data_IF_793994077914
#
_entry.id   IF_793994077914
#
_cell.length_a   1.000
_cell.length_b   1.000
_cell.length_c   1.000
_cell.angle_alpha   90.00
_cell.angle_beta   90.00
_cell.angle_gamma   90.00
#
_symmetry.space_group_name_H-M   'P 1'
#
loop_
_entity.id
_entity.type
_entity.pdbx_description
1 polymer ?
#
# COMPACT_ATOMS: atom_id res chain seq x y z
N UNK A 1 71.66 -1.38 35.91
CA UNK A 1 72.12 0.26 35.28
C UNK A 1 70.98 -0.40 34.03
N UNK A 2 69.68 0.05 33.22
CA UNK A 2 69.16 1.23 34.28
C UNK A 2 67.71 0.84 34.30
N UNK A 3 66.66 0.80 35.70
CA UNK A 3 65.07 0.22 35.82
C UNK A 3 64.53 1.47 35.14
N UNK A 4 63.24 0.73 34.70
CA UNK A 4 62.67 2.03 33.58
C UNK A 4 60.73 1.48 33.59
N UNK A 5 60.87 1.00 34.65
CA UNK A 5 58.82 1.14 35.08
C UNK A 5 58.14 0.63 34.20
N UNK A 6 57.99 -0.88 34.24
CA UNK A 6 56.65 -1.68 34.49
C UNK A 6 56.28 -1.79 35.85
N UNK A 7 55.14 -0.64 35.92
CA UNK A 7 54.14 -1.24 36.98
C UNK A 7 53.24 0.05 36.98
N UNK A 8 51.73 0.02 36.93
CA UNK A 8 50.20 0.78 37.42
C UNK A 8 49.18 0.51 36.59
N UNK A 9 48.38 -0.60 36.27
CA UNK A 9 47.03 -0.44 37.88
C UNK A 9 46.67 -1.88 37.84
N UNK A 10 46.99 -2.82 38.86
CA UNK A 10 46.09 -3.59 39.32
C UNK A 10 46.14 -3.15 40.93
N UNK A 11 45.44 -2.17 41.42
CA UNK A 11 44.95 -1.94 42.95
C UNK A 11 44.08 -0.90 43.05
N UNK A 12 43.02 -1.03 42.99
CA UNK A 12 41.91 -0.25 43.78
C UNK A 12 40.28 -0.75 44.13
N UNK A 13 40.55 -1.64 44.41
CA UNK A 13 39.34 -2.44 45.48
C UNK A 13 39.91 -2.00 46.88
N UNK A 14 38.94 -1.66 47.06
CA UNK A 14 39.18 -1.31 48.74
C UNK A 14 39.29 0.62 48.77
N UNK A 15 38.41 1.18 48.22
CA UNK A 15 38.22 2.39 49.33
C UNK A 15 36.88 3.06 49.63
N UNK A 16 36.02 1.91 50.03
CA UNK A 16 34.49 2.58 49.70
C UNK A 16 34.04 2.09 50.90
N UNK A 17 35.06 2.96 51.99
CA UNK A 17 34.28 3.39 53.34
C UNK A 17 34.44 4.99 53.36
N UNK A 18 33.06 5.44 53.68
CA UNK A 18 32.69 6.86 54.07
C UNK A 18 32.96 8.15 53.50
N UNK A 19 32.25 7.82 52.46
CA UNK A 19 31.52 9.40 51.86
C UNK A 19 29.87 9.34 52.45
N UNK A 20 29.44 10.79 52.45
CA UNK A 20 27.87 10.65 53.15
C UNK A 20 27.00 10.64 52.21
N UNK A 21 25.90 9.87 52.81
CA UNK A 21 25.16 9.56 51.59
C UNK A 21 24.16 10.79 50.72
N UNK A 22 24.45 11.87 50.64
CA UNK A 22 23.63 12.87 49.84
C UNK A 22 24.28 13.21 48.78
N UNK A 23 24.16 12.94 47.19
CA UNK A 23 24.37 13.56 46.57
C UNK A 23 24.82 13.41 45.20
N UNK A 24 24.05 12.11 44.61
CA UNK A 24 23.85 11.81 43.32
C UNK A 24 22.56 11.58 43.15
N UNK A 25 22.25 13.08 42.46
CA UNK A 25 20.98 13.26 41.60
C UNK A 25 21.77 13.85 40.38
N UNK A 26 21.37 12.96 39.42
CA UNK A 26 20.79 12.74 38.05
C UNK A 26 22.27 13.35 36.96
N UNK A 27 22.33 12.28 36.62
CA UNK A 27 23.58 11.65 35.52
C UNK A 27 22.36 11.33 34.38
N UNK A 28 21.58 12.08 33.89
CA UNK A 28 20.87 11.72 32.72
C UNK A 28 20.95 10.73 32.03
N UNK A 29 20.79 9.63 32.05
CA UNK A 29 21.45 8.51 30.74
C UNK A 29 21.00 9.43 29.65
N UNK A 30 21.61 9.49 28.56
CA UNK A 30 21.11 10.50 27.40
C UNK A 30 19.95 8.92 26.60
N UNK A 31 19.02 9.53 27.27
CA UNK A 31 18.02 8.49 26.56
C UNK A 31 18.09 7.79 25.16
N UNK A 32 18.46 6.57 24.94
CA UNK A 32 17.92 6.83 23.30
C UNK A 32 16.89 6.95 22.92
N UNK A 33 16.87 7.84 21.55
CA UNK A 33 15.42 8.41 21.46
C UNK A 33 14.09 6.99 21.04
N UNK A 34 12.90 7.00 22.17
CA UNK A 34 12.38 6.68 21.23
C UNK A 34 11.44 6.29 20.32
N UNK A 35 11.28 5.08 19.65
CA UNK A 35 10.68 5.01 18.42
C UNK A 35 9.40 5.88 17.75
N UNK A 36 8.92 6.59 17.07
CA UNK A 36 7.85 7.00 16.61
C UNK A 36 6.79 6.26 16.96
N UNK A 37 6.94 5.24 16.62
CA UNK A 37 5.87 4.01 16.85
C UNK A 37 6.74 2.83 17.33
N UNK A 38 5.68 2.19 18.12
CA UNK A 38 6.37 0.78 18.99
C UNK A 38 6.46 -0.30 17.66
N UNK A 39 5.54 0.00 16.47
CA UNK A 39 5.73 -1.07 15.53
C UNK A 39 4.80 -1.01 14.56
N UNK A 40 5.11 -1.88 13.49
CA UNK A 40 4.43 -1.59 12.11
C UNK A 40 3.96 -3.29 11.35
N UNK A 41 2.65 -3.00 11.06
CA UNK A 41 1.90 -4.07 10.46
C UNK A 41 2.04 -3.79 9.23
N UNK A 42 2.27 -4.65 8.22
CA UNK A 42 1.99 -3.97 6.36
C UNK A 42 0.95 -4.95 5.81
N UNK A 43 0.15 -4.83 5.35
CA UNK A 43 -0.95 -5.18 4.20
C UNK A 43 -0.65 -4.77 3.05
N UNK A 44 -1.05 -5.57 1.80
CA UNK A 44 -0.39 -5.25 0.70
C UNK A 44 0.04 -6.04 -0.73
N UNK A 45 0.18 -5.70 -1.95
CA UNK A 45 0.38 -6.31 -2.74
C UNK A 45 2.47 -6.63 -2.79
N UNK A 46 2.99 -6.88 -4.19
CA UNK A 46 4.17 -6.95 -4.52
C UNK A 46 4.99 -5.77 -4.42
N UNK A 47 4.08 -4.26 -4.52
CA UNK A 47 4.68 -2.97 -3.99
C UNK A 47 5.23 -3.24 -2.46
N UNK A 48 4.97 -3.74 -1.62
CA UNK A 48 5.06 -3.79 -0.13
C UNK A 48 5.66 -5.41 -0.01
N UNK A 49 5.68 -6.13 -0.95
CA UNK A 49 5.83 -7.91 -0.13
C UNK A 49 7.57 -7.69 0.10
N UNK A 50 8.04 -8.71 0.86
CA UNK A 50 9.57 -8.37 1.26
C UNK A 50 9.92 -10.22 1.89
N UNK A 51 8.64 -10.96 0.82
CA UNK A 51 9.04 -12.37 1.01
C UNK A 51 7.89 -13.37 1.04
N UNK A 52 6.74 -12.95 1.30
CA UNK A 52 6.26 -13.67 1.81
C UNK A 52 5.39 -14.74 0.25
N UNK A 53 5.83 -14.56 -0.81
CA UNK A 53 5.36 -15.20 -2.04
C UNK A 53 6.80 -16.17 -2.14
N UNK A 54 7.88 -16.21 -1.54
CA UNK A 54 8.99 -17.05 -1.73
C UNK A 54 8.38 -18.35 -1.99
N UNK A 55 7.40 -19.25 -0.87
CA UNK A 55 7.21 -20.47 -0.96
C UNK A 55 5.92 -21.00 -0.94
N UNK A 56 5.53 -19.91 -2.05
CA UNK A 56 4.23 -20.25 -2.50
C UNK A 56 4.51 -20.74 -3.81
N UNK A 57 3.69 -21.19 -4.61
CA UNK A 57 3.73 -21.89 -5.78
C UNK A 57 2.35 -20.59 -6.63
N UNK A 58 3.73 -19.53 -6.74
CA UNK A 58 3.29 -18.43 -7.66
C UNK A 58 4.47 -18.31 -9.08
N UNK A 59 3.70 -17.41 -9.83
CA UNK A 59 4.55 -16.54 -10.79
C UNK A 59 4.94 -15.55 -9.90
N UNK A 60 4.11 -14.97 -9.58
CA UNK A 60 4.23 -13.18 -8.33
C UNK A 60 5.50 -13.88 -6.90
N UNK A 61 7.29 -13.98 -7.72
CA UNK A 61 7.83 -14.36 -7.21
C UNK A 61 9.37 -13.29 -7.52
N UNK A 62 9.99 -12.59 -6.61
CA UNK A 62 10.91 -11.76 -6.49
C UNK A 62 11.72 -12.36 -5.62
N UNK A 63 12.36 -13.99 -5.86
CA UNK A 63 13.68 -14.17 -4.84
C UNK A 63 15.20 -14.93 -5.60
N UNK A 64 14.84 -14.02 -6.85
CA UNK A 64 15.87 -14.53 -7.64
C UNK A 64 16.68 -12.84 -8.11
N UNK A 65 17.70 -13.21 -8.58
CA UNK A 65 18.52 -11.81 -9.16
C UNK A 65 17.79 -11.50 -10.69
N UNK A 66 17.53 -10.30 -11.24
CA UNK A 66 18.44 -9.41 -10.48
C UNK A 66 17.38 -8.63 -9.54
N UNK A 67 16.46 -9.30 -9.05
CA UNK A 67 15.65 -8.40 -8.01
C UNK A 67 16.55 -8.64 -6.69
N UNK A 68 16.60 -7.93 -5.75
CA UNK A 68 17.48 -7.45 -4.45
C UNK A 68 18.58 -7.46 -4.41
N UNK A 69 18.95 -7.15 -6.19
CA UNK A 69 20.70 -6.83 -6.52
C UNK A 69 21.43 -5.82 -5.49
N UNK A 70 20.82 -4.40 -4.38
CA UNK A 70 21.15 -3.63 -3.77
C UNK A 70 20.64 -4.67 -2.21
N UNK A 71 20.32 -5.46 -1.83
CA UNK A 71 20.35 -6.24 -0.80
C UNK A 71 22.05 -6.97 -1.01
N UNK A 72 22.41 -6.69 0.24
CA UNK A 72 23.32 -7.82 0.55
C UNK A 72 23.30 -8.97 1.06
N UNK A 73 22.19 -9.49 1.85
CA UNK A 73 21.95 -10.64 2.08
C UNK A 73 21.49 -11.25 0.64
N UNK A 74 21.34 -11.04 -0.39
CA UNK A 74 20.77 -11.63 -1.87
C UNK A 74 19.14 -11.28 -1.70
N UNK A 75 18.76 -11.70 -2.72
CA UNK A 75 16.92 -11.52 -2.79
C UNK A 75 16.19 -11.56 -2.27
N UNK A 76 15.31 -10.72 -1.38
CA UNK A 76 14.67 -11.26 -0.47
C UNK A 76 13.44 -11.32 -1.05
N UNK A 77 13.02 -11.10 -1.91
CA UNK A 77 11.35 -11.64 -2.39
C UNK A 77 10.26 -9.95 -2.36
N UNK A 78 11.41 -9.02 -2.59
CA UNK A 78 10.72 -7.54 -2.72
C UNK A 78 11.26 -7.67 -4.49
N UNK A 79 10.23 -6.74 -4.94
CA UNK A 79 9.77 -6.52 -6.54
C UNK A 79 10.77 -5.40 -6.84
N UNK A 80 11.65 -4.92 -6.65
CA UNK A 80 12.82 -4.11 -6.60
C UNK A 80 14.26 -4.45 -6.75
N UNK A 81 14.74 -3.82 -6.51
CA UNK A 81 16.46 -3.85 -6.83
C UNK A 81 16.97 -3.65 -5.14
N UNK A 82 15.92 -3.26 -4.31
CA UNK A 82 16.03 -2.93 -2.96
C UNK A 82 15.12 -2.77 -2.12
N UNK A 83 15.12 -1.63 -1.10
CA UNK A 83 14.47 -1.70 -0.07
C UNK A 83 13.04 -0.94 -0.68
N UNK A 84 11.70 -1.73 -0.10
CA UNK A 84 10.59 -0.94 -0.72
C UNK A 84 9.56 0.18 0.08
N UNK A 85 8.87 0.93 -0.29
CA UNK A 85 9.01 1.96 0.84
C UNK A 85 8.26 2.00 2.26
N UNK A 86 7.66 0.79 2.27
CA UNK A 86 7.55 0.20 3.77
C UNK A 86 9.11 0.22 4.60
N UNK A 87 9.96 -0.34 4.14
CA UNK A 87 11.17 -0.43 4.86
C UNK A 87 11.48 0.64 5.39
N UNK A 88 11.75 1.78 4.17
CA UNK A 88 12.31 2.66 4.36
C UNK A 88 11.17 3.83 5.48
N UNK A 89 10.02 3.25 5.86
CA UNK A 89 8.76 4.02 6.58
C UNK A 89 8.72 3.51 8.30
N UNK A 90 9.42 1.82 7.85
CA UNK A 90 9.94 1.62 9.39
C UNK A 90 11.17 2.03 9.92
N UNK A 91 12.43 2.23 8.60
CA UNK A 91 13.38 2.71 9.53
C UNK A 91 13.23 4.19 9.98
N UNK A 92 12.35 5.05 9.24
CA UNK A 92 11.91 6.62 9.84
C UNK A 92 11.00 6.29 11.08
N UNK A 93 10.42 5.40 11.09
CA UNK A 93 9.78 4.60 12.62
C UNK A 93 10.46 4.20 13.50
N UNK A 94 11.89 4.08 13.30
CA UNK A 94 12.33 3.84 14.73
C UNK A 94 12.98 1.98 14.61
N UNK A 95 11.88 1.27 13.73
CA UNK A 95 12.09 0.10 14.32
C UNK A 95 13.26 -1.01 13.67
N UNK A 96 14.42 -0.31 13.29
CA UNK A 96 15.25 -0.77 12.74
C UNK A 96 16.57 -0.72 14.08
N UNK A 97 17.68 -1.68 14.02
CA UNK A 97 17.36 -3.23 13.24
C UNK A 97 16.87 -4.03 13.99
N UNK A 98 16.25 -5.21 13.35
CA UNK A 98 16.54 -5.33 11.94
C UNK A 98 15.46 -5.15 11.21
N UNK A 99 15.31 -5.07 9.75
CA UNK A 99 13.94 -4.77 9.19
C UNK A 99 12.87 -5.87 9.38
N UNK A 100 11.54 -5.57 9.25
CA UNK A 100 10.06 -6.07 9.49
C UNK A 100 10.17 -7.28 8.47
N UNK A 101 9.91 -8.31 9.39
CA UNK A 101 10.62 -9.84 8.32
C UNK A 101 9.47 -10.17 7.47
N UNK A 102 8.67 -10.79 6.74
CA UNK A 102 7.81 -11.84 5.80
C UNK A 102 7.18 -12.55 7.07
N UNK A 103 5.86 -12.42 7.00
CA UNK A 103 4.95 -12.85 8.18
C UNK A 103 5.48 -14.75 7.78
N UNK A 104 5.71 -15.03 7.03
CA UNK A 104 5.82 -16.68 5.89
C UNK A 104 7.19 -17.13 6.93
N UNK A 105 7.96 -16.42 7.49
CA UNK A 105 9.33 -16.33 8.30
C UNK A 105 8.81 -15.94 9.49
N UNK A 106 8.03 -14.70 10.29
CA UNK A 106 8.51 -13.99 11.01
C UNK A 106 8.29 -15.42 12.35
N UNK A 107 8.88 -14.81 13.43
CA UNK A 107 8.91 -15.91 15.11
C UNK A 107 8.03 -15.09 15.75
N UNK A 108 6.77 -15.70 16.63
CA UNK A 108 6.48 -15.65 17.81
C UNK A 108 7.34 -14.24 18.53
N UNK A 109 8.50 -14.26 18.90
CA UNK A 109 9.05 -12.50 19.43
C UNK A 109 9.58 -11.59 18.49
N UNK A 110 8.71 -11.97 16.73
CA UNK A 110 9.14 -11.20 16.28
C UNK A 110 7.69 -9.85 16.15
N UNK A 111 6.62 -10.50 16.19
CA UNK A 111 5.22 -10.08 16.21
C UNK A 111 5.27 -8.63 17.04
N UNK A 112 5.54 -9.17 18.16
CA UNK A 112 5.35 -7.56 18.92
C UNK A 112 6.12 -6.31 18.36
N UNK A 113 6.99 -6.33 17.36
CA UNK A 113 7.70 -5.12 16.60
C UNK A 113 6.95 -4.80 15.70
N UNK A 114 6.11 -6.02 14.39
CA UNK A 114 5.56 -5.92 13.32
C UNK A 114 6.25 -7.00 12.72
N UNK A 115 5.06 -7.43 11.53
CA UNK A 115 4.91 -8.39 10.52
C UNK A 115 4.83 -7.99 9.45
N UNK A 116 4.91 -8.50 8.06
CA UNK A 116 4.61 -7.79 6.55
C UNK A 116 3.98 -9.45 6.17
N UNK A 117 2.48 -8.62 6.05
CA UNK A 117 1.42 -9.83 5.44
C UNK A 117 1.36 -10.02 3.99
N UNK A 118 1.77 -8.42 3.35
CA UNK A 118 1.28 -8.18 1.68
C UNK A 118 1.89 -9.59 1.40
N UNK A 119 1.74 -9.84 -0.31
CA UNK A 119 1.91 -10.90 -1.08
C UNK A 119 1.63 -10.13 -2.69
N UNK A 120 2.80 -10.56 -3.33
CA UNK A 120 2.40 -10.23 -5.04
C UNK A 120 1.41 -11.15 -5.75
N UNK A 121 0.91 -10.34 -6.80
CA UNK A 121 -0.01 -10.57 -7.20
C UNK A 121 -1.68 -10.49 -6.85
N UNK A 122 -1.49 -9.88 -4.94
CA UNK A 122 -2.79 -9.91 -4.29
C UNK A 122 -3.53 -8.67 -4.67
N UNK A 123 -4.78 -8.87 -4.33
CA UNK A 123 -6.12 -7.85 -4.17
C UNK A 123 -6.50 -7.66 -3.07
N UNK A 124 -7.82 -6.74 -3.16
CA UNK A 124 -9.09 -6.45 -2.59
C UNK A 124 -9.71 -7.85 -2.33
N UNK A 125 -10.69 -8.36 -4.00
CA UNK A 125 -10.88 -9.14 -3.97
C UNK A 125 -9.97 -10.61 -4.00
N UNK A 126 -10.95 -11.70 -3.45
CA UNK A 126 -10.13 -13.05 -3.19
C UNK A 126 -9.78 -13.66 -5.15
N UNK A 127 -10.29 -13.33 -6.12
CA UNK A 127 -10.19 -13.87 -7.29
C UNK A 127 -9.00 -13.08 -7.95
N UNK A 128 -8.72 -12.14 -7.80
CA UNK A 128 -7.76 -11.24 -8.56
C UNK A 128 -6.40 -11.98 -8.21
N UNK A 129 -5.59 -12.13 -9.38
CA UNK A 129 -4.24 -12.01 -9.52
C UNK A 129 -4.41 -14.15 -9.30
N UNK A 130 -5.20 -14.53 -9.79
CA UNK A 130 -5.49 -15.95 -9.43
C UNK A 130 -4.83 -16.48 -11.01
N UNK A 131 -4.83 -15.51 -11.65
CA UNK A 131 -4.18 -16.67 -13.22
C UNK A 131 -2.54 -15.88 -12.76
N UNK A 132 -2.02 -15.51 -11.64
CA UNK A 132 -0.24 -15.80 -11.61
C UNK A 132 0.13 -16.99 -10.34
N UNK A 133 -1.21 -17.81 -9.93
CA UNK A 133 -0.99 -18.99 -8.91
C UNK A 133 -1.29 -18.37 -7.67
N UNK A 134 -0.48 -19.00 -7.02
CA UNK A 134 -0.67 -19.11 -5.44
C UNK A 134 -0.70 -17.86 -5.09
N UNK A 135 -1.42 -17.11 -3.60
CA UNK A 135 -1.19 -15.53 -2.98
C UNK A 135 -1.77 -15.79 -2.50
N UNK A 136 -1.87 -14.62 -1.24
CA UNK A 136 -2.65 -13.74 -0.47
C UNK A 136 -3.71 -13.15 -0.36
N UNK A 137 -5.10 -13.02 -0.85
CA UNK A 137 -5.73 -12.17 -0.75
C UNK A 137 -6.12 -11.40 0.68
N UNK A 138 -6.57 -9.97 0.23
CA UNK A 138 -6.36 -9.19 1.26
C UNK A 138 -6.97 -9.35 2.77
N UNK A 139 -8.25 -10.56 2.50
CA UNK A 139 -9.10 -11.31 3.46
C UNK A 139 -7.98 -12.19 3.94
N UNK A 140 -7.18 -12.92 3.65
CA UNK A 140 -5.99 -13.83 4.09
C UNK A 140 -4.72 -13.30 4.72
N UNK A 141 -4.98 -11.90 4.59
CA UNK A 141 -3.96 -11.15 5.10
C UNK A 141 -4.22 -10.95 6.39
N UNK A 142 -5.60 -10.40 6.84
CA UNK A 142 -5.76 -9.94 8.11
C UNK A 142 -6.32 -11.01 8.42
N UNK A 143 -6.60 -12.32 7.93
CA UNK A 143 -6.29 -14.00 8.49
C UNK A 143 -5.16 -14.22 9.33
N UNK A 144 -4.11 -13.58 8.70
CA UNK A 144 -2.96 -14.23 8.94
C UNK A 144 -2.78 -13.35 10.08
N UNK A 145 -2.83 -11.67 9.94
CA UNK A 145 -2.70 -10.93 11.69
C UNK A 145 -3.41 -11.66 12.32
N UNK A 146 -4.35 -11.62 12.10
CA UNK A 146 -5.76 -12.41 13.91
C UNK A 146 -4.94 -13.51 13.92
N UNK A 147 -4.08 -14.53 13.28
CA UNK A 147 -3.08 -15.00 13.86
C UNK A 147 -2.40 -14.69 14.90
N UNK A 148 -1.62 -13.97 14.20
CA UNK A 148 -0.43 -13.03 14.78
C UNK A 148 -0.98 -12.36 16.02
N UNK A 149 -1.96 -12.32 16.27
CA UNK A 149 -2.41 -11.41 17.30
C UNK A 149 -2.52 -12.76 18.56
N UNK A 150 -3.66 -13.51 18.25
CA UNK A 150 -3.61 -14.64 19.02
C UNK A 150 -2.30 -15.78 19.35
N UNK A 151 -1.28 -15.31 18.69
CA UNK A 151 0.29 -16.13 18.98
C UNK A 151 0.81 -14.75 19.62
N UNK A 152 1.01 -13.89 20.14
CA UNK A 152 1.06 -12.64 21.02
C UNK A 152 0.74 -12.83 22.10
N UNK A 153 -1.10 -13.25 22.10
CA UNK A 153 -1.52 -13.08 23.44
C UNK A 153 -1.39 -14.77 23.78
N UNK A 154 -1.14 -16.11 23.58
CA UNK A 154 -0.84 -16.78 24.22
C UNK A 154 0.73 -17.40 24.13
N UNK A 155 1.59 -17.07 23.32
CA UNK A 155 3.07 -17.54 23.33
C UNK A 155 4.12 -17.06 24.10
N UNK A 156 4.30 -18.20 24.80
CA UNK A 156 5.51 -17.84 26.23
C UNK A 156 6.35 -17.36 25.71
N UNK A 157 7.20 -17.27 24.22
CA UNK A 157 8.21 -16.42 24.38
C UNK A 157 8.02 -14.64 23.80
N UNK A 158 6.68 -14.13 23.83
CA UNK A 158 6.18 -12.79 24.06
C UNK A 158 6.38 -12.82 25.34
N UNK A 159 7.00 -12.86 26.30
CA UNK A 159 6.91 -12.22 27.89
C UNK A 159 6.53 -10.78 28.04
N UNK A 160 6.68 -10.02 27.28
CA UNK A 160 6.20 -8.33 27.52
C UNK A 160 4.33 -8.38 27.77
N UNK A 161 3.78 -9.44 27.05
CA UNK A 161 2.42 -9.91 27.00
C UNK A 161 1.74 -10.28 28.21
N UNK A 162 2.71 -11.11 28.77
CA UNK A 162 2.21 -12.37 29.93
C UNK A 162 0.69 -12.92 29.96
N UNK A 163 0.54 -13.69 28.51
CA UNK A 163 -0.83 -13.91 28.50
C UNK A 163 -2.06 -12.94 28.09
N UNK A 164 -1.92 -11.37 28.51
CA UNK A 164 -2.76 -10.69 28.96
C UNK A 164 -3.50 -10.10 27.03
N UNK A 165 -4.35 -10.43 26.73
CA UNK A 165 -4.45 -9.65 25.84
C UNK A 165 -5.13 -8.45 25.90
N UNK A 166 -5.56 -7.39 26.69
CA UNK A 166 -5.70 -6.31 27.14
C UNK A 166 -4.13 -5.54 26.91
N UNK A 167 -2.97 -6.04 27.17
CA UNK A 167 -2.14 -5.85 26.91
C UNK A 167 -1.36 -5.43 25.24
N UNK A 168 -1.77 -6.87 25.00
CA UNK A 168 -1.33 -6.89 23.24
C UNK A 168 -2.16 -5.93 22.69
N UNK A 169 -3.73 -5.84 23.19
CA UNK A 169 -4.78 -4.83 22.57
C UNK A 169 -4.43 -3.40 22.53
N UNK A 170 -4.17 -3.05 23.67
CA UNK A 170 -3.45 -1.59 24.37
C UNK A 170 -1.79 -1.46 23.26
N UNK A 171 -1.06 -2.11 22.99
CA UNK A 171 0.36 -2.25 22.28
C UNK A 171 -0.11 -1.87 21.03
N UNK A 172 -1.08 -3.12 20.34
CA UNK A 172 -1.45 -3.21 19.02
C UNK A 172 -1.80 -1.62 18.27
N UNK A 173 -3.03 -1.58 19.19
CA UNK A 173 -3.17 0.23 19.03
C UNK A 173 -2.45 1.39 19.01
N UNK A 174 -1.05 1.30 19.63
CA UNK A 174 0.05 1.79 19.21
C UNK A 174 0.68 1.83 17.76
N UNK A 175 0.33 0.74 17.18
CA UNK A 175 1.41 0.26 16.27
C UNK A 175 0.54 0.83 14.81
N UNK A 176 1.62 1.21 13.92
CA UNK A 176 1.14 1.76 12.19
C UNK A 176 0.39 0.92 11.61
N UNK A 177 -0.30 0.69 11.01
CA UNK A 177 -1.32 -0.14 10.03
C UNK A 177 -0.63 0.45 8.68
N UNK A 178 -0.05 -0.21 8.05
CA UNK A 178 0.08 0.33 6.29
C UNK A 178 -0.72 -0.61 5.74
N UNK A 179 -1.58 -0.20 4.33
CA UNK A 179 -2.72 -1.12 3.78
C UNK A 179 -2.75 -0.57 2.38
N UNK A 180 -1.94 -0.85 1.52
CA UNK A 180 -1.85 -0.38 0.00
C UNK A 180 -2.53 -1.45 -1.20
N UNK A 181 -3.34 -1.66 -1.14
CA UNK A 181 -4.29 -2.17 -1.97
C UNK A 181 -5.07 -1.76 -3.38
N UNK A 182 -5.07 -2.59 -4.57
CA UNK A 182 -6.12 -2.50 -4.66
C UNK A 182 -5.42 -2.21 -6.56
N UNK A 183 -4.38 -2.54 -6.61
CA UNK A 183 -3.50 -2.58 -8.47
C UNK A 183 -3.86 -3.61 -8.76
N UNK A 184 -3.89 -4.47 -8.30
CA UNK A 184 -3.76 -6.08 -9.14
C UNK A 184 -5.86 -6.15 -9.39
N UNK A 185 -6.54 -5.70 -8.90
CA UNK A 185 -7.57 -5.55 -9.05
C UNK A 185 -7.84 -4.91 -10.57
N UNK A 186 -7.19 -3.59 -10.70
CA UNK A 186 -7.12 -3.63 -11.86
C UNK A 186 -6.31 -4.24 -12.90
N UNK A 187 -5.04 -4.70 -12.43
CA UNK A 187 -4.11 -4.70 -13.95
C UNK A 187 -4.15 -6.48 -14.07
N UNK A 188 -5.08 -7.21 -13.09
CA UNK A 188 -4.63 -8.57 -13.15
C UNK A 188 -6.00 -8.87 -12.70
N UNK A 189 -7.33 -7.58 -13.24
CA UNK A 189 -8.41 -8.59 -13.18
C UNK A 189 -9.19 -7.45 -14.28
N UNK A 190 -10.01 -6.54 -13.40
CA UNK A 190 -10.61 -5.84 -14.66
C UNK A 190 -10.10 -5.30 -15.68
N UNK A 191 -8.66 -5.39 -16.68
CA UNK A 191 -8.39 -4.82 -17.65
C UNK A 191 -7.81 -6.27 -18.06
N UNK A 192 -8.38 -7.38 -17.67
CA UNK A 192 -7.80 -8.65 -18.19
C UNK A 192 -9.23 -9.63 -18.64
N UNK A 193 -9.98 -9.45 -19.52
CA UNK A 193 -11.26 -9.67 -19.85
C UNK A 193 -10.79 -11.22 -20.53
N UNK A 194 -9.97 -11.75 -20.91
CA UNK A 194 -9.29 -12.88 -21.39
C UNK A 194 -9.48 -14.30 -20.22
N UNK A 195 -9.28 -13.47 -19.24
CA UNK A 195 -9.17 -14.31 -17.59
C UNK A 195 -10.45 -14.22 -16.71
N UNK A 196 -10.88 -13.00 -16.43
CA UNK A 196 -11.67 -12.33 -16.16
C UNK A 196 -13.18 -11.46 -16.79
N UNK A 197 -14.42 -12.20 -16.59
CA UNK A 197 -15.38 -11.88 -16.91
C UNK A 197 -15.72 -10.27 -16.22
N UNK A 198 -15.01 -9.60 -15.06
CA UNK A 198 -15.52 -8.62 -14.22
C UNK A 198 -15.60 -7.73 -14.77
N UNK A 199 -15.00 -7.07 -16.20
CA UNK A 199 -15.36 -5.65 -17.35
C UNK A 199 -16.46 -5.82 -17.62
N UNK A 200 -16.85 -7.06 -17.94
CA UNK A 200 -18.36 -7.53 -18.66
C UNK A 200 -19.54 -7.49 -17.60
N UNK A 201 -18.95 -7.24 -15.97
CA UNK A 201 -20.18 -7.64 -15.04
C UNK A 201 -20.27 -6.42 -14.47
N UNK A 202 -19.34 -5.53 -14.26
CA UNK A 202 -19.41 -3.93 -13.87
C UNK A 202 -18.58 -3.15 -14.18
N UNK A 203 -19.39 -2.09 -14.34
CA UNK A 203 -18.99 -0.58 -14.63
C UNK A 203 -17.71 0.01 -14.04
N UNK A 204 -16.80 0.59 -14.41
CA UNK A 204 -15.71 1.34 -13.99
C UNK A 204 -16.09 2.25 -12.18
N UNK A 205 -17.05 2.40 -12.46
CA UNK A 205 -17.91 3.01 -10.73
C UNK A 205 -18.59 1.96 -10.38
N UNK A 206 -19.32 1.41 -9.99
CA UNK A 206 -19.78 -0.10 -9.71
C UNK A 206 -18.64 -1.32 -9.53
N UNK A 207 -17.28 -1.22 -10.06
CA UNK A 207 -16.16 -2.11 -9.76
C UNK A 207 -15.37 -1.48 -8.58
N UNK A 208 -15.27 -0.24 -8.19
CA UNK A 208 -14.50 0.94 -7.58
C UNK A 208 -15.46 0.54 -6.27
N UNK A 209 -16.93 0.92 -6.51
CA UNK A 209 -17.79 0.17 -5.23
C UNK A 209 -17.84 -0.78 -4.65
N UNK A 210 -17.18 -1.95 -5.59
CA UNK A 210 -17.50 -3.33 -4.61
C UNK A 210 -15.81 -2.99 -4.29
N UNK A 211 -14.64 -2.82 -4.90
CA UNK A 211 -13.55 -2.82 -4.08
C UNK A 211 -13.50 -2.12 -2.61
N UNK A 212 -14.26 -0.85 -2.70
CA UNK A 212 -14.17 -0.08 -1.35
C UNK A 212 -14.90 -0.40 -0.55
N UNK A 213 -15.92 -1.47 -0.31
CA UNK A 213 -16.44 -2.49 0.27
C UNK A 213 -15.88 -3.43 0.93
N UNK A 214 -15.38 -4.27 0.03
CA UNK A 214 -15.00 -5.17 0.73
C UNK A 214 -13.23 -5.02 1.62
N UNK A 215 -12.75 -3.64 1.16
CA UNK A 215 -11.80 -2.99 1.43
C UNK A 215 -11.82 -2.16 2.92
N UNK A 216 -13.15 -1.70 3.11
CA UNK A 216 -13.75 -1.39 4.14
C UNK A 216 -14.35 -2.08 5.26
N UNK A 217 -14.23 -3.66 4.55
CA UNK A 217 -14.85 -4.79 5.46
C UNK A 217 -13.45 -5.37 6.13
N UNK A 218 -12.25 -5.26 5.44
CA UNK A 218 -10.72 -5.91 5.80
C UNK A 218 -10.49 -4.72 6.93
N UNK A 219 -10.69 -3.58 6.39
CA UNK A 219 -10.20 -2.44 7.84
C UNK A 219 -10.88 -2.39 8.79
N UNK A 220 -12.37 -3.17 8.71
CA UNK A 220 -13.27 -3.11 10.25
C UNK A 220 -12.96 -4.21 11.00
N UNK A 221 -12.27 -5.42 10.03
CA UNK A 221 -11.66 -6.50 10.93
C UNK A 221 -10.78 -5.84 11.52
N UNK A 222 -9.62 -5.71 10.79
CA UNK A 222 -7.96 -4.87 11.58
C UNK A 222 -8.57 -3.70 12.73
N UNK A 223 -9.73 -3.07 12.57
CA UNK A 223 -9.56 -2.29 14.06
C UNK A 223 -10.61 -2.97 14.53
N UNK A 224 -11.58 -4.29 14.71
CA UNK A 224 -11.79 -5.04 16.00
C UNK A 224 -10.70 -5.98 16.46
N UNK A 225 -9.45 -6.16 15.42
CA UNK A 225 -8.29 -6.78 16.52
C UNK A 225 -7.51 -6.39 16.92
N UNK A 226 -8.05 -4.50 17.39
CA UNK A 226 -7.16 -3.52 17.62
C UNK A 226 -6.46 -2.45 17.44
N UNK A 227 -6.47 -2.38 16.06
CA UNK A 227 -5.86 -1.22 15.12
C UNK A 227 -6.35 0.03 14.98
N UNK A 228 -5.55 1.18 15.14
CA UNK A 228 -6.31 2.38 15.12
C UNK A 228 -5.42 3.42 14.71
N UNK A 229 -3.87 3.09 14.11
CA UNK A 229 -3.05 4.00 13.42
C UNK A 229 -3.05 3.24 11.92
N UNK A 230 -4.20 4.02 11.14
CA UNK A 230 -3.94 3.33 9.71
C UNK A 230 -3.57 4.42 8.87
N UNK A 231 -2.58 3.68 7.79
CA UNK A 231 -1.84 4.57 6.72
C UNK A 231 -2.81 3.88 5.60
N UNK A 232 -3.30 4.26 4.77
CA UNK A 232 -4.09 4.13 3.48
C UNK A 232 -3.60 4.50 2.31
N UNK A 233 -3.02 3.96 1.85
CA UNK A 233 -2.04 4.30 0.33
C UNK A 233 -3.32 4.21 -1.10
N UNK A 234 -3.36 5.35 -1.70
CA UNK A 234 -3.83 5.06 -3.03
C UNK A 234 -3.33 3.98 -3.89
N UNK A 235 -3.63 3.76 -4.94
CA UNK A 235 -3.21 3.13 -6.26
C UNK A 235 -2.18 4.58 -7.06
N UNK A 236 -1.07 3.94 -7.61
CA UNK A 236 -0.66 4.85 -8.28
C UNK A 236 -1.28 5.17 -9.79
N UNK A 237 -0.67 5.83 -10.99
CA UNK A 237 -1.28 5.92 -11.98
C UNK A 237 -0.99 5.00 -13.08
N UNK A 238 -1.56 3.63 -12.90
CA UNK A 238 -1.53 2.55 -13.64
C UNK A 238 -0.97 2.96 -15.21
N UNK A 239 -1.60 3.46 -15.96
CA UNK A 239 -1.51 4.20 -16.97
C UNK A 239 -0.21 4.81 -17.61
N UNK A 240 0.37 4.92 -16.68
CA UNK A 240 1.75 5.57 -16.94
C UNK A 240 3.14 4.47 -16.64
N UNK A 241 2.61 3.44 -15.94
CA UNK A 241 4.16 2.29 -15.63
C UNK A 241 4.17 1.58 -17.14
N UNK A 242 5.59 1.45 -17.14
CA UNK A 242 6.15 0.78 -18.37
C UNK A 242 5.36 -0.21 -19.20
N UNK A 243 4.62 -1.12 -18.37
CA UNK A 243 3.78 -2.10 -18.50
C UNK A 243 2.57 -1.55 -20.00
N UNK A 244 2.02 -0.51 -19.49
CA UNK A 244 1.13 -0.06 -19.71
C UNK A 244 1.42 1.13 -21.11
N UNK A 245 3.14 1.63 -21.30
CA UNK A 245 3.18 2.36 -21.96
C UNK A 245 4.08 1.41 -23.28
N UNK A 246 4.19 0.28 -22.95
CA UNK A 246 4.86 -0.66 -23.75
C UNK A 246 3.68 -1.14 -24.86
N UNK A 247 2.37 -0.89 -24.76
CA UNK A 247 1.12 -1.63 -25.21
C UNK A 247 0.07 -0.16 -25.70
N UNK A 248 0.86 0.99 -25.73
CA UNK A 248 0.24 2.36 -26.64
C UNK A 248 1.36 2.53 -27.81
N UNK A 249 0.44 2.95 -29.18
CA UNK A 249 1.35 2.90 -30.36
C UNK A 249 1.68 4.61 -30.00
N UNK A 250 2.49 4.94 -30.93
CA UNK A 250 2.80 6.43 -31.60
C UNK A 250 2.02 7.65 -31.06
N UNK A 251 0.53 7.24 -31.30
CA UNK A 251 -0.48 8.15 -31.22
C UNK A 251 -1.13 8.16 -30.13
N UNK A 252 -0.43 7.38 -28.91
CA UNK A 252 -1.14 7.27 -27.22
C UNK A 252 -2.25 6.53 -27.22
N UNK A 253 -2.47 5.72 -28.21
CA UNK A 253 -3.53 4.76 -27.93
C UNK A 253 -3.50 3.33 -28.03
N UNK A 254 -4.53 2.56 -27.52
CA UNK A 254 -3.67 1.51 -27.58
C UNK A 254 -3.30 0.64 -28.48
N UNK A 255 -2.47 -0.15 -27.97
CA UNK A 255 -1.85 -1.35 -29.41
C UNK A 255 -3.05 -2.31 -29.52
N UNK A 256 -3.84 -2.62 -30.69
CA UNK A 256 -4.80 -3.18 -30.86
C UNK A 256 -4.26 -3.93 -31.98
N UNK A 257 -4.11 -5.13 -31.98
CA UNK A 257 -4.26 -6.12 -32.69
C UNK A 257 -5.88 -5.97 -33.62
N UNK A 258 -5.51 -5.85 -35.07
CA UNK A 258 -6.68 -6.07 -35.85
C UNK A 258 -7.46 -6.44 -36.07
N UNK A 259 -8.41 -6.76 -35.10
CA UNK A 259 -9.35 -8.14 -34.75
C UNK A 259 -9.98 -8.02 -33.47
N UNK A 260 -9.60 -6.88 -32.42
CA UNK A 260 -10.77 -6.94 -31.41
C UNK A 260 -11.36 -4.82 -30.91
N UNK A 261 -12.29 -5.02 -31.55
CA UNK A 261 -12.67 -3.85 -31.47
C UNK A 261 -13.68 -4.22 -30.20
N UNK A 262 -12.98 -3.80 -28.67
CA UNK A 262 -13.81 -3.65 -28.07
C UNK A 262 -14.09 -2.17 -27.57
N UNK A 263 -15.30 -2.05 -27.76
CA UNK A 263 -16.27 -0.89 -27.43
C UNK A 263 -16.45 -0.51 -26.50
N UNK A 264 -15.29 -0.15 -25.51
CA UNK A 264 -15.53 0.52 -24.48
C UNK A 264 -15.46 2.26 -24.46
N UNK A 265 -16.67 2.22 -24.93
CA UNK A 265 -17.19 3.94 -24.90
C UNK A 265 -16.95 4.38 -23.66
N UNK A 266 -16.57 5.84 -24.32
CA UNK A 266 -15.74 7.02 -23.17
C UNK A 266 -17.18 7.78 -23.13
N UNK A 267 -17.70 7.04 -22.42
CA UNK A 267 -18.67 7.93 -21.79
C UNK A 267 -18.46 8.85 -20.67
N UNK A 268 -18.55 10.58 -20.98
CA UNK A 268 -18.04 11.87 -20.44
C UNK A 268 -18.45 11.41 -18.75
N UNK A 269 -17.68 10.95 -18.05
CA UNK A 269 -17.07 11.03 -16.59
C UNK A 269 -17.77 11.52 -16.14
N UNK A 270 -19.36 11.95 -15.73
CA UNK A 270 -20.00 12.58 -14.62
C UNK A 270 -19.27 12.59 -12.77
N UNK A 271 -19.36 13.44 -12.22
CA UNK A 271 -18.37 14.20 -11.10
C UNK A 271 -19.61 13.70 -10.18
N UNK A 272 -20.43 12.83 -10.17
CA UNK A 272 -21.55 12.34 -8.77
C UNK A 272 -20.52 11.44 -7.75
N UNK A 273 -20.24 11.85 -6.57
CA UNK A 273 -19.78 11.30 -5.62
C UNK A 273 -20.50 9.83 -5.08
N UNK A 274 -19.60 9.31 -5.12
CA UNK A 274 -19.70 8.01 -4.66
C UNK A 274 -20.15 7.52 -3.42
N UNK A 275 -21.55 7.59 -3.29
CA UNK A 275 -22.09 7.47 -2.04
C UNK A 275 -22.16 6.03 -1.55
N UNK A 276 -21.32 5.32 -1.06
CA UNK A 276 -21.24 4.23 0.12
C UNK A 276 -21.53 4.53 1.14
N UNK A 277 -23.29 3.84 1.69
CA UNK A 277 -23.53 4.06 2.64
C UNK A 277 -22.97 2.70 2.96
N UNK A 278 -21.58 3.28 4.07
CA UNK A 278 -21.12 1.65 4.93
C UNK A 278 -21.99 1.36 5.48
N UNK A 279 -23.00 0.79 5.71
CA UNK A 279 -23.08 0.08 7.55
C UNK A 279 -22.68 -1.02 7.62
N UNK A 280 -21.60 -0.96 8.42
CA UNK A 280 -21.09 -2.09 8.81
C UNK A 280 -22.13 -2.36 10.80
N UNK A 281 -22.91 -3.48 10.06
CA UNK A 281 -23.47 -3.88 11.21
C UNK A 281 -22.75 -4.45 11.66
N UNK A 282 -22.64 -4.63 13.10
CA UNK A 282 -22.30 -5.16 14.34
C UNK A 282 -23.05 -6.78 13.93
N UNK A 283 -22.13 -7.87 13.94
CA UNK A 283 -22.89 -8.82 14.05
C UNK A 283 -21.56 -10.00 14.03
N UNK A 284 -20.86 -10.02 15.38
CA UNK A 284 -19.61 -11.32 15.84
C UNK A 284 -20.49 -12.74 16.06
N UNK A 285 -20.26 -13.31 15.16
CA UNK A 285 -20.95 -14.97 15.08
C UNK A 285 -20.25 -15.64 14.09
N UNK A 286 -19.50 -16.25 14.66
CA UNK A 286 -18.82 -17.53 14.23
C UNK A 286 -19.42 -18.74 13.90
N UNK A 287 -18.39 -19.56 12.81
CA UNK A 287 -18.57 -20.60 12.64
C UNK A 287 -19.62 -20.99 11.69
N UNK A 288 -18.93 -21.98 10.81
CA UNK A 288 -19.85 -23.29 10.49
C UNK A 288 -20.40 -23.40 9.15
N UNK A 289 -20.06 -24.19 7.86
CA UNK A 289 -20.12 -25.14 7.43
C UNK A 289 -21.29 -25.20 6.63
N UNK A 290 -21.31 -25.00 4.97
CA UNK A 290 -21.98 -26.11 4.28
C UNK A 290 -23.39 -25.86 4.00
N UNK A 291 -24.17 -26.15 2.60
CA UNK A 291 -25.53 -26.65 2.21
C UNK A 291 -25.95 -25.75 1.22
N UNK A 292 -26.41 -26.63 0.09
CA UNK A 292 -27.07 -26.23 -1.01
C UNK A 292 -28.51 -26.18 -0.31
N UNK A 293 -29.01 -24.70 -1.44
CA UNK A 293 -30.58 -24.91 -1.38
C UNK A 293 -31.12 -23.98 -2.43
N UNK A 294 -31.89 -24.25 -3.81
CA UNK A 294 -32.74 -23.15 -4.78
C UNK A 294 -33.81 -22.81 -3.66
N UNK A 295 -34.43 -21.65 -4.47
CA UNK A 295 -36.10 -21.03 -4.41
C UNK A 295 -35.93 -19.63 -4.56
N UNK A 296 -36.40 -19.57 -6.10
CA UNK A 296 -37.21 -18.53 -6.36
C UNK A 296 -38.58 -17.53 -5.88
N UNK A 297 -38.36 -16.56 -6.56
CA UNK A 297 -39.97 -16.10 -6.14
C UNK A 297 -40.15 -14.38 -5.82
N UNK A 298 -40.83 -13.48 -6.15
CA UNK A 298 -41.20 -12.37 -5.73
C UNK A 298 -40.96 -11.11 -6.36
N UNK A 299 -41.14 -10.15 -7.31
CA UNK A 299 -41.73 -9.13 -8.30
C UNK A 299 -42.26 -8.33 -7.58
N UNK A 300 -42.41 -7.81 -7.21
CA UNK A 300 -43.39 -6.23 -6.33
C UNK A 300 -42.98 -4.92 -6.82
N UNK A 301 -43.63 -5.03 -8.09
CA UNK A 301 -43.97 -3.53 -8.23
C UNK A 301 -44.23 -2.45 -7.51
N UNK A 302 -44.04 -1.19 -7.91
CA UNK A 302 -44.21 -0.04 -6.93
C UNK A 302 -44.16 1.01 -8.07
N UNK A 303 -44.78 1.85 -8.81
CA UNK A 303 -45.33 2.83 -9.78
C UNK A 303 -45.29 4.27 -8.67
N UNK A 304 -44.57 5.19 -8.96
CA UNK A 304 -45.36 6.52 -9.03
C UNK A 304 -44.82 6.80 -10.24
N UNK A 305 -45.61 8.46 -10.62
CA UNK A 305 -45.78 8.89 -12.05
C UNK A 305 -44.95 10.34 -11.31
N UNK A 306 -44.66 10.99 -12.52
CA UNK A 306 -44.94 11.99 -12.83
C UNK A 306 -43.79 12.57 -13.88
N UNK A 307 -44.59 12.80 -15.15
CA UNK A 307 -45.05 14.29 -15.91
C UNK A 307 -43.59 15.32 -16.17
N UNK A 308 -43.99 14.64 -17.81
CA UNK A 308 -42.86 15.37 -18.66
C UNK A 308 -43.33 17.13 -18.86
N UNK A 309 -42.97 18.17 -18.58
CA UNK A 309 -43.42 19.35 -19.59
C UNK A 309 -41.97 19.83 -20.01
N UNK A 310 -41.93 20.29 -21.18
CA UNK A 310 -40.74 20.44 -22.05
C UNK A 310 -41.67 21.88 -22.60
N UNK A 311 -41.04 22.96 -22.42
CA UNK A 311 -41.23 24.05 -22.59
C UNK A 311 -40.19 24.50 -23.29
N UNK A 312 -39.84 24.65 -24.95
CA UNK A 312 -38.83 25.28 -25.69
C UNK A 312 -38.85 26.91 -25.49
N UNK A 313 -37.63 27.24 -25.52
CA UNK A 313 -36.81 28.74 -25.74
C UNK A 313 -35.47 28.86 -26.44
N UNK A 314 -35.78 28.65 -27.95
CA UNK A 314 -34.90 28.94 -28.27
C UNK A 314 -33.69 30.64 -27.80
N UNK A 315 -32.71 30.01 -27.53
CA UNK A 315 -31.70 31.63 -28.13
C UNK A 315 -30.11 31.24 -28.45
N UNK A 316 -30.33 31.76 -29.37
CA UNK A 316 -28.61 31.84 -30.29
C UNK A 316 -27.76 32.63 -29.14
N UNK A 317 -26.26 32.51 -29.10
CA UNK A 317 -25.57 33.28 -28.48
C UNK A 317 -24.20 32.30 -28.09
N UNK A 318 -22.96 32.82 -29.00
CA UNK A 318 -21.72 32.79 -28.31
C UNK A 318 -20.99 31.53 -28.15
N UNK A 319 -20.55 30.64 -28.98
CA UNK A 319 -19.35 29.89 -28.34
C UNK A 319 -18.42 30.53 -27.95
N UNK A 320 -18.37 30.17 -26.54
CA UNK A 320 -17.14 31.12 -25.52
C UNK A 320 -16.47 29.66 -25.79
N UNK A 321 -15.24 29.88 -26.13
CA UNK A 321 -14.12 28.74 -25.92
C UNK A 321 -13.36 29.02 -25.01
N UNK A 322 -13.71 28.23 -23.44
CA UNK A 322 -12.67 28.10 -22.37
C UNK A 322 -11.16 27.84 -22.92
N UNK A 323 -10.89 28.69 -22.79
CA UNK A 323 -8.89 28.32 -23.16
C UNK A 323 -8.55 26.51 -22.85
N UNK A 324 -8.69 26.07 -23.64
CA UNK A 324 -7.59 24.67 -23.76
C UNK A 324 -6.48 24.89 -22.96
N UNK A 325 -6.41 24.79 -21.45
CA UNK A 325 -5.38 24.35 -20.67
C UNK A 325 -4.48 23.36 -21.74
N UNK A 326 -2.96 24.56 -21.69
CA UNK A 326 -1.85 23.99 -21.83
C UNK A 326 -1.56 22.53 -22.20
N UNK A 327 -1.76 22.36 -23.64
CA UNK A 327 -1.08 20.76 -23.71
C UNK A 327 0.35 20.41 -22.97
N UNK A 328 0.38 19.90 -21.98
CA UNK A 328 1.80 18.88 -20.96
C UNK A 328 2.05 18.37 -22.66
N UNK A 329 3.28 19.16 -22.78
CA UNK A 329 4.42 18.18 -23.60
C UNK A 329 4.46 16.86 -24.00
N UNK A 330 3.89 15.80 -23.95
CA UNK A 330 4.43 14.62 -24.54
C UNK A 330 4.17 13.54 -23.12
N UNK A 331 3.68 13.17 -22.16
CA UNK A 331 3.44 12.21 -21.31
C UNK A 331 2.38 11.27 -22.06
N UNK A 332 2.52 10.38 -22.80
CA UNK A 332 1.93 9.09 -23.18
C UNK A 332 1.21 8.37 -22.46
N UNK A 333 0.59 8.82 -21.16
CA UNK A 333 -0.07 7.46 -20.23
C UNK A 333 -1.30 7.32 -20.58
N UNK A 334 -1.78 6.10 -20.31
CA UNK A 334 -2.95 5.31 -20.63
C UNK A 334 -4.24 6.25 -19.94
N UNK A 335 -4.95 7.70 -20.47
CA UNK A 335 -5.80 8.48 -19.06
C UNK A 335 -7.21 7.24 -19.30
N UNK A 336 -7.62 6.22 -19.91
CA UNK A 336 -8.75 5.53 -19.98
C UNK A 336 -8.49 4.63 -18.49
N UNK A 337 -7.22 4.09 -18.60
CA UNK A 337 -7.08 3.18 -17.44
C UNK A 337 -6.83 4.35 -16.20
N UNK A 338 -6.32 5.71 -16.24
CA UNK A 338 -6.04 6.41 -14.86
C UNK A 338 -7.44 6.64 -14.42
N UNK A 339 -8.41 7.45 -15.62
CA UNK A 339 -9.61 7.74 -15.17
C UNK A 339 -10.16 6.64 -14.23
N UNK A 340 -10.65 5.11 -14.41
CA UNK A 340 -11.03 4.80 -14.05
C UNK A 340 -10.42 3.99 -12.45
N UNK A 341 -9.14 3.72 -12.69
CA UNK A 341 -8.33 4.33 -11.28
C UNK A 341 -8.49 5.40 -10.40
N UNK A 342 -8.86 6.50 -10.50
CA UNK A 342 -9.38 7.35 -10.03
C UNK A 342 -10.47 7.50 -9.71
N UNK A 343 -11.64 6.99 -9.63
CA UNK A 343 -12.64 6.69 -8.91
C UNK A 343 -12.78 5.40 -7.91
N UNK A 344 -11.58 5.04 -7.78
CA UNK A 344 -10.94 4.06 -6.71
C UNK A 344 -10.26 5.15 -5.54
N UNK A 345 -9.56 5.82 -6.07
CA UNK A 345 -8.87 6.73 -5.03
C UNK A 345 -9.66 7.44 -4.36
N UNK A 346 -10.44 8.49 -5.39
CA UNK A 346 -11.48 9.30 -4.93
C UNK A 346 -12.61 8.89 -3.77
N UNK A 347 -13.48 7.25 -4.04
CA UNK A 347 -13.53 6.66 -2.73
C UNK A 347 -13.14 6.19 -1.68
N UNK A 348 -11.79 5.97 -2.12
CA UNK A 348 -10.57 5.59 -1.08
C UNK A 348 -10.12 6.83 -0.03
N UNK A 349 -10.15 8.02 -0.20
CA UNK A 349 -10.11 9.09 0.18
C UNK A 349 -11.77 9.95 0.63
N UNK A 350 -12.58 9.48 0.48
CA UNK A 350 -13.86 9.51 0.86
C UNK A 350 -14.27 8.51 2.19
N UNK A 351 -13.79 7.81 2.09
CA UNK A 351 -13.70 6.84 2.86
C UNK A 351 -12.97 6.80 4.16
N UNK A 352 -11.55 7.20 4.21
CA UNK A 352 -10.42 8.19 5.09
C UNK A 352 -11.78 9.30 5.87
N UNK A 353 -12.21 9.98 4.80
CA UNK A 353 -12.64 11.11 5.55
C UNK A 353 -13.77 10.97 6.51
N UNK A 354 -14.72 9.82 5.59
CA UNK A 354 -16.08 9.36 7.05
C UNK A 354 -15.01 8.81 8.08
N UNK A 355 -14.34 7.82 8.13
CA UNK A 355 -14.04 6.88 9.40
C UNK A 355 -13.10 7.91 10.18
N UNK A 356 -12.37 9.14 9.76
CA UNK A 356 -12.15 10.18 10.55
C UNK A 356 -13.06 11.24 11.39
N UNK A 357 -14.35 11.11 10.70
CA UNK A 357 -15.40 11.16 11.78
C UNK A 357 -16.21 12.55 10.78
N UNK A 358 -15.75 13.00 9.10
CA UNK A 358 -15.98 13.82 8.28
C UNK A 358 -17.78 12.97 8.21
N UNK A 359 -18.87 13.90 8.34
CA UNK A 359 -20.26 13.84 8.21
C UNK A 359 -21.24 13.14 9.57
N UNK A 360 -20.03 13.59 10.40
CA UNK A 360 -20.70 13.16 11.81
C UNK A 360 -21.11 11.67 12.37
N UNK A 361 -20.64 10.93 12.11
CA UNK A 361 -20.27 9.61 12.96
C UNK A 361 -19.09 8.93 12.92
N UNK A 362 -18.25 8.90 14.19
CA UNK A 362 -17.22 7.94 14.46
C UNK A 362 -17.74 6.64 14.15
N UNK A 363 -17.45 6.13 12.93
CA UNK A 363 -17.99 4.32 12.83
C UNK A 363 -16.49 3.58 13.82
N UNK A 364 -15.42 4.38 13.75
CA UNK A 364 -14.39 3.41 14.27
C UNK A 364 -13.37 4.45 15.33
N UNK A 365 -14.17 4.53 16.73
CA UNK A 365 -13.90 5.05 18.12
C UNK A 365 -12.28 5.18 18.07
N UNK A 366 -11.53 6.39 17.90
CA UNK A 366 -10.34 6.17 18.84
C UNK A 366 -9.39 5.81 17.80
N UNK A 367 -9.72 5.54 16.16
CA UNK A 367 -9.12 5.25 14.96
C UNK A 367 -8.56 6.51 14.56
N UNK A 368 -7.13 6.41 13.54
CA UNK A 368 -6.78 7.85 13.08
C UNK A 368 -6.62 7.12 11.41
N UNK A 369 -6.73 7.68 11.11
CA UNK A 369 -6.43 7.31 9.34
C UNK A 369 -5.74 8.69 8.75
N UNK A 370 -4.34 7.92 7.96
CA UNK A 370 -4.08 9.01 6.67
C UNK A 370 -4.40 7.90 5.76
N UNK A 371 -4.84 9.18 4.13
CA UNK A 371 -4.46 9.05 2.91
C UNK A 371 -3.38 9.11 2.61
N UNK A 372 -2.57 8.08 1.92
CA UNK A 372 -1.19 9.00 1.09
C UNK A 372 -1.76 8.59 -0.68
N UNK A 373 -1.61 9.78 -1.19
CA UNK A 373 -2.31 10.10 -2.70
C UNK A 373 -0.76 9.76 -3.58
N UNK A 374 -0.52 8.09 -4.13
CA UNK A 374 0.37 7.66 -4.72
C UNK A 374 0.28 8.46 -5.99
N UNK A 375 -0.55 9.32 -6.33
CA UNK A 375 -0.87 9.76 -7.84
C UNK A 375 0.00 11.22 -7.61
N UNK A 376 -0.62 11.66 -6.56
CA UNK A 376 0.01 13.14 -6.42
C UNK A 376 1.54 12.83 -6.50
N UNK A 377 1.64 12.15 -5.35
CA UNK A 377 3.20 12.21 -4.57
C UNK A 377 4.06 11.39 -6.22
N UNK A 378 3.52 10.79 -6.99
CA UNK A 378 4.15 10.36 -8.22
C UNK A 378 4.36 11.04 -9.39
N UNK A 379 3.30 12.37 -9.66
CA UNK A 379 3.14 13.36 -10.18
C UNK A 379 4.59 14.34 -9.80
N UNK A 380 4.65 14.59 -8.54
CA UNK A 380 5.50 15.47 -8.22
C UNK A 380 7.00 15.01 -8.11
N UNK A 381 7.47 13.70 -8.12
CA UNK A 381 7.89 12.89 -8.46
C UNK A 381 8.84 13.23 -9.81
N UNK A 382 7.48 13.16 -10.79
CA UNK A 382 8.17 12.93 -12.21
C UNK A 382 8.82 14.44 -12.28
N UNK A 383 7.62 15.36 -11.95
CA UNK A 383 7.96 17.11 -12.18
C UNK A 383 9.02 17.29 -12.39
N UNK A 384 9.45 16.85 -10.64
CA UNK A 384 10.68 16.89 -9.45
C UNK A 384 12.01 16.07 -10.11
N UNK A 385 12.09 15.05 -11.28
CA UNK A 385 12.56 14.10 -11.94
C UNK A 385 14.06 14.74 -11.55
N UNK A 386 14.92 15.43 -12.31
CA UNK A 386 16.12 15.60 -12.18
C UNK A 386 16.96 16.42 -10.50
N UNK A 387 15.69 16.85 -10.23
CA UNK A 387 16.38 16.92 -8.77
C UNK A 387 16.57 15.69 -7.77
N UNK A 388 16.05 14.79 -8.01
CA UNK A 388 16.09 13.47 -7.18
C UNK A 388 17.23 12.43 -8.14
N UNK A 389 18.10 12.63 -9.27
CA UNK A 389 18.61 12.12 -10.10
C UNK A 389 18.19 11.11 -11.03
N UNK A 390 16.66 10.76 -11.58
CA UNK A 390 16.01 10.67 -12.46
C UNK A 390 16.28 11.22 -13.83
N UNK A 391 16.86 10.47 -14.76
CA UNK A 391 16.49 10.66 -16.18
C UNK A 391 15.66 9.80 -16.80
N UNK A 392 15.44 8.54 -16.24
CA UNK A 392 14.07 7.65 -17.19
C UNK A 392 13.18 7.45 -16.18
N UNK A 393 12.03 7.73 -16.64
CA UNK A 393 10.92 7.59 -16.09
C UNK A 393 9.57 6.86 -17.15
N UNK A 394 9.62 6.59 -17.85
CA UNK A 394 8.75 6.14 -18.72
C UNK A 394 9.08 4.65 -19.30
N UNK A 395 10.10 3.87 -18.59
CA UNK A 395 10.49 2.23 -18.45
C UNK A 395 11.80 1.55 -17.75
N UNK A 396 11.36 0.37 -17.54
CA UNK A 396 12.31 -0.41 -15.83
C UNK A 396 13.49 -0.37 -16.54
N UNK A 397 14.40 -0.37 -15.68
CA UNK A 397 15.67 -0.79 -15.44
C UNK A 397 15.80 -1.88 -15.89
N UNK A 398 14.97 -2.68 -15.55
CA UNK A 398 15.52 -3.80 -15.82
C UNK A 398 13.88 -5.11 -16.66
N UNK A 399 14.48 -5.90 -17.13
CA UNK A 399 12.92 -6.37 -18.50
C UNK A 399 13.29 -6.45 -19.56
N UNK A 400 12.11 -6.73 -20.57
CA UNK A 400 12.53 -7.11 -22.57
C UNK A 400 11.40 -6.16 -22.73
N UNK A 401 11.87 -5.94 -24.36
CA UNK A 401 10.99 -5.21 -25.31
C UNK A 401 10.48 -3.78 -24.61
N UNK A 402 9.24 -3.11 -25.37
CA UNK A 402 9.18 -2.00 -25.71
C UNK A 402 8.96 -1.36 -24.03
N UNK A 403 9.68 -0.63 -24.13
CA UNK A 403 9.85 0.52 -22.27
C UNK A 403 10.29 -0.57 -21.22
N UNK A 404 10.88 -1.61 -21.57
CA UNK A 404 11.44 -2.73 -20.76
C UNK A 404 10.06 -3.28 -20.03
N UNK A 405 9.06 -3.12 -20.53
CA UNK A 405 7.51 -3.18 -20.20
C UNK A 405 6.79 -4.80 -20.20
N UNK A 406 6.77 -5.15 -21.37
CA UNK A 406 6.56 -6.46 -21.69
C UNK A 406 6.43 -7.88 -21.23
N UNK A 407 7.93 -7.88 -20.47
CA UNK A 407 8.33 -9.38 -19.73
C UNK A 407 9.12 -8.56 -18.80
N UNK A 408 8.66 -8.91 -17.20
CA UNK A 408 9.58 -8.26 -16.17
C UNK A 408 10.44 -9.02 -16.39
N UNK A 409 11.82 -8.47 -15.28
CA UNK A 409 13.11 -9.28 -15.24
C UNK A 409 12.81 -10.91 -15.33
N UNK A 410 13.89 -11.09 -16.31
CA UNK A 410 14.32 -12.96 -16.15
C UNK A 410 15.27 -12.87 -15.30
N UNK A 411 15.13 -14.21 -14.64
CA UNK A 411 16.60 -14.70 -13.86
C UNK A 411 17.96 -14.52 -14.70
N UNK A 412 18.73 -13.66 -13.76
CA UNK A 412 19.91 -13.31 -14.63
C UNK A 412 20.36 -12.41 -15.32
N UNK A 413 18.82 -11.92 -15.56
CA UNK A 413 19.28 -11.12 -16.84
C UNK A 413 19.65 -9.49 -15.64
N UNK A 414 21.16 -9.26 -16.68
CA UNK A 414 22.06 -8.13 -16.28
C UNK A 414 20.76 -6.82 -16.48
N UNK A 415 20.86 -6.10 -15.46
CA UNK A 415 20.09 -4.59 -15.19
C UNK A 415 20.46 -3.59 -15.84
N UNK A 416 19.73 -2.33 -15.67
CA UNK A 416 20.74 -1.50 -16.30
C UNK A 416 22.11 -0.80 -15.26
N UNK A 417 22.75 -0.01 -15.75
CA UNK A 417 23.93 -0.01 -14.90
C UNK A 417 23.94 1.09 -13.59
N UNK A 418 23.07 2.07 -13.95
CA UNK A 418 22.51 3.37 -13.10
C UNK A 418 21.35 3.01 -12.70
N UNK A 419 20.86 2.65 -11.92
CA UNK A 419 19.53 2.29 -11.06
C UNK A 419 18.32 3.76 -10.51
N UNK A 420 20.00 4.02 -9.99
CA UNK A 420 19.07 5.52 -9.29
C UNK A 420 18.96 6.26 -10.38
N UNK A 421 19.05 6.28 -11.91
CA UNK A 421 18.83 7.08 -12.84
C UNK A 421 16.96 7.00 -12.90
N UNK A 422 17.10 5.39 -12.74
CA UNK A 422 15.04 4.98 -13.07
C UNK A 422 14.38 5.35 -12.09
N UNK A 423 12.99 5.89 -12.34
CA UNK A 423 12.26 5.36 -11.35
C UNK A 423 11.64 4.40 -11.09
N UNK A 424 11.13 3.63 -12.37
CA UNK A 424 10.80 1.80 -12.55
C UNK A 424 11.98 1.16 -12.29
N UNK A 425 11.73 -0.32 -11.69
CA UNK A 425 12.69 -1.33 -11.47
C UNK A 425 12.57 -2.47 -12.51
N UNK A 426 10.99 -1.95 -13.03
CA UNK A 426 10.80 -2.98 -14.21
C UNK A 426 9.47 -2.87 -14.13
N UNK A 427 8.31 -3.73 -15.17
CA UNK A 427 7.08 -3.55 -16.36
C UNK A 427 6.29 -2.45 -15.18
N UNK A 428 6.29 -3.06 -14.24
CA UNK A 428 5.06 -2.02 -12.80
C UNK A 428 6.07 -1.66 -11.78
N UNK A 429 7.08 -2.19 -10.87
CA UNK A 429 7.58 -1.81 -9.63
C UNK A 429 8.58 -0.62 -9.21
N UNK A 430 8.43 0.43 -9.02
CA UNK A 430 9.64 1.53 -8.46
C UNK A 430 10.90 0.23 -8.15
N UNK A 431 11.81 1.88 -8.32
CA UNK A 431 13.60 1.69 -8.11
C UNK A 431 13.37 1.58 -6.60
N UNK A 432 14.37 1.07 -5.76
CA UNK A 432 14.56 1.74 -4.37
C UNK A 432 14.79 3.19 -4.09
N UNK A 433 15.20 4.09 -4.88
CA UNK A 433 15.77 5.22 -5.32
C UNK A 433 14.28 5.77 -5.09
N UNK A 434 13.15 5.00 -5.80
CA UNK A 434 12.28 6.04 -6.06
C UNK A 434 10.73 5.64 -4.60
N UNK A 435 11.07 4.36 -4.31
CA UNK A 435 10.78 3.94 -2.73
C UNK A 435 11.04 4.93 -1.85
N UNK A 436 12.15 5.37 -1.91
CA UNK A 436 12.81 6.10 -0.73
C UNK A 436 12.42 7.66 -0.67
N UNK A 437 11.56 8.40 -1.77
CA UNK A 437 11.48 9.81 -1.84
C UNK A 437 9.73 9.01 -2.08
N UNK A 438 8.75 8.08 -2.27
CA UNK A 438 7.68 7.92 -1.54
C UNK A 438 7.14 7.65 -0.03
N UNK A 439 8.83 7.40 0.14
CA UNK A 439 8.68 6.87 1.80
C UNK A 439 8.93 8.16 2.73
N UNK A 440 9.81 8.98 2.36
CA UNK A 440 9.88 10.44 2.48
C UNK A 440 8.70 11.37 2.55
N UNK A 441 8.03 11.53 1.57
CA UNK A 441 6.47 11.99 1.06
C UNK A 441 5.66 11.61 1.92
N UNK A 442 5.65 9.99 2.48
CA UNK A 442 4.61 9.67 3.20
C UNK A 442 4.48 10.00 4.89
N UNK A 443 5.85 10.28 4.90
CA UNK A 443 6.60 10.21 6.35
C UNK A 443 6.38 11.54 6.65
N UNK A 444 6.84 12.65 6.16
CA UNK A 444 6.79 14.02 6.62
C UNK A 444 6.65 15.27 5.62
N UNK A 445 5.73 15.07 4.51
CA UNK A 445 5.03 16.22 3.76
C UNK A 445 3.86 17.04 4.29
N UNK A 446 4.42 18.52 4.17
CA UNK A 446 3.15 18.79 5.02
C UNK A 446 2.09 19.08 3.76
N UNK A 447 2.53 18.84 2.56
CA UNK A 447 1.58 18.83 1.29
C UNK A 447 0.03 18.05 1.35
N UNK A 448 -0.54 18.70 1.97
CA UNK A 448 -2.10 17.59 2.12
C UNK A 448 -2.91 17.08 0.71
N UNK A 449 -2.17 17.51 -0.33
CA UNK A 449 -2.47 16.74 -1.84
C UNK A 449 -1.33 15.15 -1.59
N UNK A 450 -0.47 15.06 -1.29
CA UNK A 450 0.25 13.96 -0.96
C UNK A 450 -0.14 13.00 0.38
N UNK A 451 -0.44 13.95 1.33
CA UNK A 451 -0.76 12.87 2.40
C UNK A 451 -1.94 14.11 3.65
N UNK A 452 -2.90 13.06 3.39
CA UNK A 452 -4.16 13.45 4.34
C UNK A 452 -4.62 12.98 5.36
N UNK A 453 -4.97 13.67 6.31
CA UNK A 453 -5.03 14.84 6.89
C UNK A 453 -3.74 15.07 7.36
N UNK A 454 -2.95 14.16 7.52
CA UNK A 454 -1.92 14.42 8.55
C UNK A 454 -0.39 13.49 7.81
N UNK A 455 0.44 13.34 7.80
CA UNK A 455 1.82 12.65 7.46
C UNK A 455 1.95 11.21 8.46
N UNK A 456 2.50 10.34 8.32
CA UNK A 456 2.95 9.54 8.84
C UNK A 456 3.86 9.31 10.46
N UNK A 457 4.39 10.40 10.52
CA UNK A 457 4.74 11.15 11.53
C UNK A 457 4.19 11.72 12.60
N UNK A 458 3.12 12.68 12.17
CA UNK A 458 2.23 13.42 12.76
C UNK A 458 1.74 12.15 13.37
N UNK A 459 0.71 10.99 12.39
CA UNK A 459 -0.20 9.79 12.85
C UNK A 459 0.73 8.83 13.81
N UNK A 460 2.08 8.75 13.66
CA UNK A 460 2.64 7.97 14.79
C UNK A 460 2.83 8.79 16.01
N UNK A 461 3.11 9.91 16.59
CA UNK A 461 2.47 10.81 17.43
C UNK A 461 1.50 10.83 18.35
N UNK A 462 0.52 10.38 18.08
CA UNK A 462 -1.16 10.69 17.89
C UNK A 462 -0.45 9.16 19.76
#
# INVERSE_FOLDING_TARGET
MDYGRLALVVAAAAMACCLPETAIRGVAAWGTPQPPSPCMYIFGDSLVDNGNNNNILSLARANYRPYGIDFHEGPPGRFTNGRTMVDFLSDMLGLRPPLVPPYATARPADLPRGANFASGASGVLAETGNNLGGHYPLSEQVNHFRAAVADMANSSAVATFRGNATRVAEHVGRCIFFVGMGSNDYLNNYFMPDYYNTAQRYTPRDYAALLLREYAAQVAELYALGARKFVVAGVGQIGCIPYELARMNNDNQPDTPSSASSSASAAAVSSQNIGISIGIGGGFGGGGGGGIGGGGGGIGGGRSTSSNTNTGGSRSGGVNSTPATPDDGGSGCNETINSVVAMYNRGLLAMVRRLNGGGGGTQMRGARFVFLDTVASGKDMAASAAAHGFTVLDRGCCGVGRNNGQITCLPLQQPCEDRGAYMFWDAFHPTEAANRIYAAKAFGSNNTNEVYPINVRQLAAL
#
